data_IF_028667026297
#
_entry.id   IF_028667026297
#
_cell.length_a   1.000
_cell.length_b   1.000
_cell.length_c   1.000
_cell.angle_alpha   90.00
_cell.angle_beta   90.00
_cell.angle_gamma   90.00
#
_symmetry.space_group_name_H-M   'P 1'
#
loop_
_entity.id
_entity.type
_entity.pdbx_description
1 polymer ?
#
# COMPACT_ATOMS: atom_id res chain seq x y z
N UNK A 1 -87.15 -99.08 59.63
CA UNK A 1 -87.88 -98.87 58.45
C UNK A 1 -88.23 -97.35 58.46
N UNK A 2 -88.96 -96.85 57.50
CA UNK A 2 -89.96 -95.22 56.92
C UNK A 2 -90.02 -94.04 58.09
N UNK A 3 -89.28 -92.97 57.75
CA UNK A 3 -90.10 -91.52 57.44
C UNK A 3 -90.16 -90.73 58.50
N UNK A 4 -90.14 -89.60 58.25
CA UNK A 4 -90.82 -87.78 57.85
C UNK A 4 -90.24 -87.31 59.41
N UNK A 5 -89.47 -85.83 59.03
CA UNK A 5 -90.06 -84.85 59.77
C UNK A 5 -89.15 -84.43 61.22
N UNK A 6 -89.15 -83.38 61.89
CA UNK A 6 -88.89 -81.48 60.76
C UNK A 6 -88.71 -80.77 62.74
N UNK A 7 -88.11 -79.28 62.83
CA UNK A 7 -88.30 -78.00 62.05
C UNK A 7 -87.71 -76.92 62.63
N UNK A 8 -85.63 -76.28 62.27
CA UNK A 8 -85.93 -75.09 61.83
C UNK A 8 -85.99 -74.37 64.00
N UNK A 9 -84.93 -73.44 64.00
CA UNK A 9 -84.17 -72.57 63.71
C UNK A 9 -83.43 -71.63 64.71
N UNK A 10 -82.36 -70.10 64.32
CA UNK A 10 -82.19 -68.87 64.62
C UNK A 10 -81.27 -68.14 64.51
N UNK A 11 -80.95 -66.73 64.17
CA UNK A 11 -80.27 -66.02 63.86
C UNK A 11 -79.11 -65.26 64.87
N UNK A 12 -77.75 -65.03 64.56
CA UNK A 12 -77.31 -63.65 63.98
C UNK A 12 -76.01 -63.77 63.96
N UNK A 13 -75.09 -62.98 63.45
CA UNK A 13 -74.66 -61.92 62.80
C UNK A 13 -73.81 -61.37 61.46
N UNK A 14 -72.77 -60.65 61.82
CA UNK A 14 -72.15 -59.94 60.83
C UNK A 14 -70.78 -59.59 61.17
N UNK A 15 -69.60 -59.33 60.13
CA UNK A 15 -68.34 -58.66 60.62
C UNK A 15 -67.82 -58.07 59.16
N UNK A 16 -67.19 -56.66 59.16
CA UNK A 16 -66.75 -55.94 58.49
C UNK A 16 -65.65 -56.05 58.09
N UNK A 17 -65.66 -56.52 56.51
CA UNK A 17 -64.44 -56.30 55.19
C UNK A 17 -64.53 -55.37 54.19
N UNK A 18 -63.34 -54.94 53.79
CA UNK A 18 -63.40 -53.99 52.48
C UNK A 18 -63.31 -54.86 51.27
N UNK A 19 -63.94 -54.38 50.38
CA UNK A 19 -63.83 -55.13 49.45
C UNK A 19 -62.71 -54.54 48.32
N UNK A 20 -61.94 -54.55 47.73
CA UNK A 20 -61.24 -54.39 46.78
C UNK A 20 -61.62 -53.97 45.65
N UNK A 21 -61.93 -52.64 44.90
CA UNK A 21 -62.63 -52.30 43.65
C UNK A 21 -61.78 -53.62 42.80
N UNK A 22 -62.47 -54.57 42.10
CA UNK A 22 -61.82 -55.14 40.97
C UNK A 22 -61.61 -54.34 39.48
N UNK A 23 -60.53 -54.18 39.26
CA UNK A 23 -60.36 -53.32 38.06
C UNK A 23 -60.90 -54.25 36.67
N UNK A 24 -61.27 -52.90 36.13
CA UNK A 24 -62.50 -53.80 34.95
C UNK A 24 -60.90 -54.31 34.15
N UNK A 25 -60.84 -55.40 33.64
CA UNK A 25 -59.80 -55.49 32.45
C UNK A 25 -60.41 -54.90 31.55
N UNK A 26 -59.80 -54.67 29.97
CA UNK A 26 -59.73 -54.36 28.83
C UNK A 26 -61.18 -55.30 28.35
N UNK A 27 -61.95 -55.18 27.59
CA UNK A 27 -62.44 -56.12 26.50
C UNK A 27 -62.10 -55.69 25.43
N UNK A 28 -61.71 -57.51 24.87
CA UNK A 28 -61.43 -57.54 23.27
C UNK A 28 -61.77 -55.82 22.63
N UNK A 29 -62.93 -56.26 22.66
CA UNK A 29 -63.47 -54.69 21.32
C UNK A 29 -63.00 -53.63 22.20
N UNK A 30 -62.83 -53.05 23.15
CA UNK A 30 -61.84 -51.93 23.78
C UNK A 30 -60.83 -52.06 23.12
N UNK A 31 -59.75 -53.06 23.20
CA UNK A 31 -58.27 -52.92 23.11
C UNK A 31 -58.35 -53.41 21.05
N UNK A 32 -59.30 -53.69 20.68
CA UNK A 32 -59.36 -53.59 19.09
C UNK A 32 -59.46 -52.00 18.79
N UNK A 33 -60.54 -51.27 19.00
CA UNK A 33 -60.75 -49.66 18.81
C UNK A 33 -59.77 -49.26 18.85
N UNK A 34 -59.13 -49.21 20.67
CA UNK A 34 -57.72 -48.21 20.98
C UNK A 34 -56.92 -48.23 19.93
N UNK A 35 -56.71 -49.70 19.83
CA UNK A 35 -55.63 -49.91 18.76
C UNK A 35 -55.57 -49.33 17.76
N UNK A 36 -57.06 -49.68 16.84
CA UNK A 36 -57.06 -48.73 15.77
C UNK A 36 -57.06 -46.96 15.67
N UNK A 37 -57.90 -46.48 16.40
CA UNK A 37 -57.55 -45.33 17.16
C UNK A 37 -56.06 -44.84 17.19
N UNK A 38 -55.31 -45.55 17.70
CA UNK A 38 -53.64 -45.42 17.83
C UNK A 38 -53.10 -45.33 17.05
N UNK A 39 -53.40 -46.46 15.45
CA UNK A 39 -52.91 -46.52 14.19
C UNK A 39 -53.18 -45.77 13.59
N UNK A 40 -54.44 -44.79 13.62
CA UNK A 40 -54.95 -43.71 12.87
C UNK A 40 -54.04 -42.34 13.64
N UNK A 41 -54.37 -42.18 14.69
CA UNK A 41 -53.96 -41.15 15.51
C UNK A 41 -51.91 -41.10 14.86
N UNK A 42 -51.09 -42.23 14.49
CA UNK A 42 -50.18 -42.38 14.76
C UNK A 42 -49.87 -41.67 13.33
N UNK A 43 -50.33 -42.30 12.35
CA UNK A 43 -50.44 -42.20 10.82
C UNK A 43 -51.01 -40.80 10.61
N UNK A 44 -51.45 -39.48 11.16
CA UNK A 44 -51.73 -37.93 11.42
C UNK A 44 -50.47 -37.74 11.73
N UNK A 45 -49.90 -37.93 13.01
CA UNK A 45 -48.88 -37.59 13.67
C UNK A 45 -47.51 -38.00 12.64
N UNK A 46 -47.40 -39.07 12.40
CA UNK A 46 -46.07 -39.11 11.13
C UNK A 46 -46.55 -38.01 9.84
N UNK A 47 -47.72 -37.81 9.57
CA UNK A 47 -47.71 -37.16 8.48
C UNK A 47 -47.57 -35.48 8.94
N UNK A 48 -47.94 -35.12 9.91
CA UNK A 48 -47.42 -34.21 10.46
C UNK A 48 -46.31 -33.40 10.99
N UNK A 49 -45.47 -34.98 11.21
CA UNK A 49 -43.78 -34.56 11.42
C UNK A 49 -43.15 -34.49 9.82
N UNK A 50 -43.35 -35.51 9.18
CA UNK A 50 -42.89 -35.42 7.52
C UNK A 50 -43.30 -34.44 7.14
N UNK A 51 -44.54 -32.78 7.09
CA UNK A 51 -44.61 -31.90 6.55
C UNK A 51 -43.95 -31.26 7.25
N UNK A 52 -43.79 -31.40 8.73
CA UNK A 52 -43.13 -30.03 9.33
C UNK A 52 -41.75 -30.40 9.39
N UNK A 53 -40.85 -31.16 9.32
CA UNK A 53 -39.33 -30.95 8.86
C UNK A 53 -39.01 -31.07 7.44
N UNK A 54 -39.97 -31.47 6.20
CA UNK A 54 -40.05 -30.72 4.72
C UNK A 54 -40.62 -29.28 5.11
N UNK A 55 -41.19 -28.88 5.36
CA UNK A 55 -41.46 -27.67 6.09
C UNK A 55 -40.46 -26.69 6.38
N UNK A 56 -39.55 -26.50 7.39
CA UNK A 56 -38.18 -26.76 7.64
C UNK A 56 -37.34 -26.67 6.88
N UNK A 57 -37.33 -27.66 5.83
CA UNK A 57 -36.01 -27.70 5.18
C UNK A 57 -36.78 -26.36 3.49
N UNK A 58 -37.82 -26.41 3.30
CA UNK A 58 -38.01 -25.46 2.51
C UNK A 58 -37.77 -24.68 2.90
N UNK A 59 -37.87 -23.69 4.36
CA UNK A 59 -37.41 -22.61 4.57
C UNK A 59 -36.17 -22.47 5.13
N UNK A 60 -35.41 -23.41 5.12
CA UNK A 60 -33.98 -23.04 4.86
C UNK A 60 -33.31 -23.09 4.12
N UNK A 61 -33.91 -23.99 2.98
CA UNK A 61 -33.58 -23.35 1.41
C UNK A 61 -34.01 -22.45 1.04
N UNK A 62 -34.65 -21.62 1.17
CA UNK A 62 -35.65 -20.69 1.31
C UNK A 62 -34.10 -19.34 1.60
N UNK A 63 -34.12 -19.51 2.86
CA UNK A 63 -33.17 -18.31 3.56
C UNK A 63 -31.59 -19.39 2.48
N UNK A 64 -31.53 -19.90 2.56
CA UNK A 64 -29.86 -19.54 1.79
C UNK A 64 -29.78 -19.60 0.46
N UNK A 65 -31.06 -20.01 -0.33
CA UNK A 65 -31.41 -18.89 -1.76
C UNK A 65 -31.02 -17.69 -1.55
N UNK A 66 -31.99 -16.62 -0.50
CA UNK A 66 -31.82 -15.46 -0.51
C UNK A 66 -30.35 -15.17 0.58
N UNK A 67 -29.65 -15.68 0.92
CA UNK A 67 -28.45 -15.23 1.36
C UNK A 67 -27.73 -15.43 0.38
N UNK A 68 -27.57 -16.51 -0.48
CA UNK A 68 -26.89 -16.59 -1.93
C UNK A 68 -27.16 -15.61 -2.93
N UNK A 69 -28.31 -15.14 -2.82
CA UNK A 69 -28.76 -14.42 -4.34
C UNK A 69 -27.85 -12.45 -3.70
N UNK A 70 -27.83 -12.64 -1.99
CA UNK A 70 -27.46 -11.30 -1.14
C UNK A 70 -26.02 -10.96 -1.98
N UNK A 71 -25.32 -12.29 -1.51
CA UNK A 71 -23.83 -12.33 -1.77
C UNK A 71 -23.38 -12.02 -3.07
N UNK A 72 -24.44 -12.59 -4.08
CA UNK A 72 -23.76 -12.89 -5.38
C UNK A 72 -23.83 -11.06 -5.83
N UNK A 73 -25.00 -10.32 -5.77
CA UNK A 73 -25.28 -9.10 -5.08
C UNK A 73 -24.45 -8.15 -5.07
N UNK A 74 -24.11 -8.22 -3.46
CA UNK A 74 -23.47 -7.19 -3.60
C UNK A 74 -21.77 -7.40 -3.97
N UNK A 75 -21.60 -8.97 -3.77
CA UNK A 75 -20.25 -9.14 -4.33
C UNK A 75 -19.92 -8.68 -5.96
N UNK A 76 -20.89 -8.38 -6.86
CA UNK A 76 -20.95 -7.53 -8.16
C UNK A 76 -21.20 -6.38 -8.21
N UNK A 77 -21.90 -5.64 -7.13
CA UNK A 77 -22.10 -4.11 -6.77
C UNK A 77 -20.54 -3.67 -6.42
N UNK A 78 -20.39 -4.41 -5.39
CA UNK A 78 -18.48 -4.20 -4.89
C UNK A 78 -17.77 -3.79 -6.06
N UNK A 79 -17.69 -4.62 -6.96
CA UNK A 79 -16.90 -4.65 -7.96
C UNK A 79 -17.21 -3.34 -8.92
N UNK A 80 -18.51 -3.29 -9.32
CA UNK A 80 -18.56 -2.05 -10.37
C UNK A 80 -18.41 -0.83 -9.38
N UNK A 81 -18.69 -0.89 -8.24
CA UNK A 81 -18.20 0.53 -7.54
C UNK A 81 -16.62 0.77 -7.83
N UNK A 82 -15.83 -0.23 -7.68
CA UNK A 82 -14.32 -0.18 -7.54
C UNK A 82 -13.91 -0.39 -9.21
N UNK A 83 -14.61 0.05 -10.02
CA UNK A 83 -14.07 0.17 -11.37
C UNK A 83 -14.19 0.99 -11.84
N UNK A 84 -12.48 1.65 -12.40
CA UNK A 84 -11.70 2.49 -13.39
C UNK A 84 -12.79 3.00 -15.02
N UNK A 85 -13.31 1.64 -14.94
CA UNK A 85 -13.58 1.59 -17.03
C UNK A 85 -14.90 0.34 -16.08
N UNK A 86 -16.14 0.58 -16.88
CA UNK A 86 -17.26 -0.88 -16.71
C UNK A 86 -17.54 -1.29 -17.95
N UNK A 87 -17.51 -2.35 -18.60
CA UNK A 87 -17.97 -2.04 -20.43
C UNK A 87 -19.22 -3.94 -20.04
N UNK A 88 -20.39 -3.32 -20.96
CA UNK A 88 -21.45 -4.43 -20.96
C UNK A 88 -21.31 -4.87 -22.12
N UNK A 89 -21.54 -6.36 -22.20
CA UNK A 89 -21.57 -7.03 -23.84
C UNK A 89 -22.21 -8.16 -23.40
N UNK A 90 -23.20 -8.84 -24.75
CA UNK A 90 -23.41 -10.05 -24.92
C UNK A 90 -22.58 -10.93 -25.68
N UNK A 91 -21.37 -10.83 -26.24
CA UNK A 91 -21.28 -11.55 -27.07
C UNK A 91 -19.41 -11.48 -26.86
N UNK A 92 -18.94 -11.02 -25.87
CA UNK A 92 -17.31 -11.15 -25.22
C UNK A 92 -17.18 -12.34 -25.09
N UNK A 93 -16.02 -13.02 -24.98
CA UNK A 93 -15.26 -14.08 -24.51
C UNK A 93 -14.79 -13.62 -23.29
N UNK A 94 -14.90 -14.54 -22.50
CA UNK A 94 -13.88 -13.90 -20.70
C UNK A 94 -12.68 -14.15 -21.20
N UNK A 95 -11.64 -13.25 -21.12
CA UNK A 95 -10.15 -13.13 -21.53
C UNK A 95 -9.61 -13.34 -22.13
N UNK A 96 -10.26 -12.62 -23.31
CA UNK A 96 -9.38 -12.51 -24.94
C UNK A 96 -8.35 -10.83 -24.58
N UNK A 97 -8.59 -10.31 -23.87
CA UNK A 97 -8.17 -8.73 -23.30
C UNK A 97 -7.08 -8.81 -22.79
N UNK A 98 -6.45 -7.94 -22.25
CA UNK A 98 -5.14 -7.81 -21.49
C UNK A 98 -5.46 -8.76 -20.28
N UNK A 99 -4.06 -8.85 -19.56
CA UNK A 99 -4.08 -9.54 -17.96
C UNK A 99 -3.97 -8.24 -17.37
N UNK A 100 -5.04 -8.79 -16.02
CA UNK A 100 -5.53 -7.79 -15.28
C UNK A 100 -6.73 -7.28 -15.40
N UNK A 101 -7.43 -7.49 -16.86
CA UNK A 101 -8.97 -7.51 -17.16
C UNK A 101 -9.93 -7.99 -16.20
N UNK A 102 -10.71 -7.87 -15.40
CA UNK A 102 -11.69 -8.66 -14.60
C UNK A 102 -13.00 -8.92 -15.48
N UNK A 103 -13.33 -9.85 -15.30
CA UNK A 103 -14.84 -10.57 -16.65
C UNK A 103 -15.49 -11.29 -15.32
N UNK A 104 -16.94 -10.98 -15.47
CA UNK A 104 -18.17 -11.63 -14.71
C UNK A 104 -19.22 -11.82 -16.17
N UNK A 105 -19.47 -12.73 -16.30
CA UNK A 105 -20.26 -13.74 -17.20
C UNK A 105 -20.95 -14.91 -16.58
N UNK A 106 -22.03 -14.94 -17.14
CA UNK A 106 -23.22 -16.43 -17.26
C UNK A 106 -22.75 -17.73 -18.03
N UNK A 107 -22.55 -18.56 -17.82
CA UNK A 107 -22.61 -20.13 -18.71
C UNK A 107 -23.33 -20.99 -17.92
N UNK A 108 -23.95 -21.36 -18.97
CA UNK A 108 -24.80 -22.52 -17.83
C UNK A 108 -26.14 -22.23 -16.90
N UNK A 109 -26.20 -21.00 -16.89
CA UNK A 109 -26.84 -20.65 -15.68
C UNK A 109 -25.99 -20.59 -14.40
N UNK A 110 -25.19 -20.42 -14.80
CA UNK A 110 -24.05 -20.42 -13.19
C UNK A 110 -23.19 -19.02 -13.72
N UNK A 111 -23.03 -18.23 -12.58
CA UNK A 111 -22.25 -16.83 -12.73
C UNK A 111 -20.63 -17.40 -12.88
N UNK A 112 -19.72 -16.45 -13.69
CA UNK A 112 -18.49 -17.18 -13.36
C UNK A 112 -17.99 -15.98 -13.16
N UNK A 113 -16.62 -15.25 -12.48
CA UNK A 113 -15.38 -14.68 -12.45
C UNK A 113 -14.21 -14.92 -13.46
N UNK A 114 -13.81 -14.12 -13.84
CA UNK A 114 -12.08 -14.74 -14.13
C UNK A 114 -11.00 -12.94 -14.48
N UNK A 115 -9.75 -13.32 -13.99
CA UNK A 115 -9.17 -12.37 -15.01
C UNK A 115 -8.01 -12.71 -15.58
N UNK A 116 -7.63 -11.80 -16.32
CA UNK A 116 -7.00 -12.04 -17.60
C UNK A 116 -6.72 -13.25 -18.44
N UNK A 117 -6.04 -14.14 -18.23
CA UNK A 117 -5.65 -15.81 -18.73
C UNK A 117 -6.26 -16.88 -17.36
N UNK A 118 -7.00 -16.46 -16.50
CA UNK A 118 -6.54 -17.57 -15.69
C UNK A 118 -8.22 -17.77 -15.56
N UNK A 119 -8.23 -19.02 -14.96
CA UNK A 119 -8.95 -19.86 -14.52
C UNK A 119 -10.17 -19.08 -14.21
N UNK A 120 -11.90 -20.15 -15.20
CA UNK A 120 -12.86 -19.50 -14.49
C UNK A 120 -12.99 -19.85 -12.95
N UNK A 121 -13.84 -19.08 -12.17
CA UNK A 121 -14.05 -19.30 -10.85
C UNK A 121 -15.37 -19.23 -10.80
N UNK A 122 -16.29 -20.24 -10.29
CA UNK A 122 -18.14 -19.71 -9.96
C UNK A 122 -18.27 -18.41 -8.88
N UNK A 123 -19.16 -17.56 -9.11
CA UNK A 123 -19.64 -16.89 -8.39
C UNK A 123 -21.36 -17.82 -7.67
N UNK A 124 -22.05 -18.04 -8.02
CA UNK A 124 -23.15 -19.19 -7.88
C UNK A 124 -23.24 -20.16 -7.58
N UNK A 125 -24.22 -20.82 -6.99
CA UNK A 125 -23.89 -22.11 -6.06
C UNK A 125 -24.28 -22.95 -6.73
N UNK A 126 -23.60 -24.52 -6.81
CA UNK A 126 -23.57 -25.54 -7.19
C UNK A 126 -24.79 -26.00 -8.46
N UNK A 127 -24.70 -27.49 -8.62
CA UNK A 127 -25.68 -28.02 -9.69
C UNK A 127 -26.99 -28.06 -9.40
N UNK A 128 -27.37 -27.51 -8.30
CA UNK A 128 -28.91 -27.63 -7.61
C UNK A 128 -29.63 -26.22 -7.59
N UNK A 129 -28.79 -25.14 -7.39
CA UNK A 129 -29.51 -23.77 -7.38
C UNK A 129 -28.67 -23.00 -8.49
N UNK A 130 -29.29 -23.01 -9.77
CA UNK A 130 -28.41 -21.70 -11.06
C UNK A 130 -29.73 -20.53 -10.67
N UNK A 131 -28.65 -19.82 -11.21
CA UNK A 131 -28.61 -18.14 -11.41
C UNK A 131 -28.85 -17.51 -12.99
N UNK A 132 -30.11 -16.91 -12.89
CA UNK A 132 -29.85 -15.91 -14.35
C UNK A 132 -29.53 -14.43 -13.66
N UNK A 133 -28.20 -13.63 -14.27
CA UNK A 133 -28.06 -11.78 -14.11
C UNK A 133 -28.56 -11.41 -15.00
N UNK A 134 -29.27 -10.16 -14.73
CA UNK A 134 -29.81 -9.35 -15.93
C UNK A 134 -29.45 -7.75 -15.36
N UNK A 135 -28.62 -7.18 -16.53
CA UNK A 135 -28.45 -6.08 -16.21
C UNK A 135 -29.15 -5.30 -17.01
N UNK A 136 -29.49 -3.76 -16.54
CA UNK A 136 -30.31 -2.59 -17.05
C UNK A 136 -30.05 -1.40 -16.93
N UNK A 137 -29.72 -0.59 -18.35
CA UNK A 137 -28.93 0.96 -18.35
C UNK A 137 -29.87 1.63 -18.44
N UNK A 138 -29.72 2.88 -17.25
CA UNK A 138 -30.35 3.97 -17.47
C UNK A 138 -29.31 5.01 -17.33
N UNK A 139 -28.71 5.60 -18.19
CA UNK A 139 -27.75 6.96 -18.13
C UNK A 139 -26.18 6.62 -17.25
N UNK A 140 -25.95 6.77 -16.70
CA UNK A 140 -25.27 6.20 -15.75
C UNK A 140 -25.15 5.06 -14.26
N UNK A 141 -26.86 4.64 -14.26
CA UNK A 141 -27.17 4.34 -13.19
C UNK A 141 -27.25 2.71 -14.09
N UNK A 142 -26.82 1.81 -13.62
CA UNK A 142 -26.83 0.37 -13.96
C UNK A 142 -27.62 -0.44 -12.97
N UNK A 143 -29.33 -0.76 -13.38
CA UNK A 143 -29.67 -1.62 -12.39
C UNK A 143 -28.77 -3.77 -12.72
N UNK A 144 -29.04 -3.93 -11.14
CA UNK A 144 -28.37 -5.73 -11.53
C UNK A 144 -29.74 -5.87 -11.27
N UNK A 145 -30.17 -7.16 -11.70
CA UNK A 145 -30.90 -8.26 -11.45
C UNK A 145 -30.36 -9.53 -11.04
N UNK A 146 -31.11 -10.44 -9.96
CA UNK A 146 -30.62 -12.06 -10.02
C UNK A 146 -32.05 -12.48 -9.96
N UNK A 147 -31.79 -13.40 -10.64
CA UNK A 147 -33.19 -14.40 -10.52
C UNK A 147 -32.57 -15.71 -10.23
N UNK A 148 -33.07 -16.26 -8.92
CA UNK A 148 -32.15 -17.69 -8.49
C UNK A 148 -33.56 -18.78 -8.49
N UNK A 149 -32.83 -20.03 -9.82
CA UNK A 149 -33.56 -20.71 -10.00
C UNK A 149 -33.12 -22.58 -9.57
N UNK A 150 -34.62 -23.27 -9.01
CA UNK A 150 -34.60 -24.74 -8.33
C UNK A 150 -34.94 -25.37 -9.30
N UNK A 151 -34.57 -26.57 -10.14
CA UNK A 151 -35.24 -27.10 -11.29
C UNK A 151 -35.95 -26.36 -11.94
N UNK A 152 -35.04 -25.39 -12.74
CA UNK A 152 -35.69 -24.55 -13.63
C UNK A 152 -36.67 -23.60 -13.34
N UNK A 153 -37.45 -23.70 -12.14
CA UNK A 153 -38.58 -23.03 -11.74
C UNK A 153 -37.59 -21.65 -11.17
N UNK A 154 -38.21 -20.22 -11.49
CA UNK A 154 -37.53 -19.39 -10.65
C UNK A 154 -38.11 -19.46 -9.34
N UNK A 155 -37.40 -19.22 -8.20
CA UNK A 155 -37.63 -19.43 -6.43
C UNK A 155 -36.90 -18.36 -6.02
N UNK A 156 -36.43 -17.03 -6.25
CA UNK A 156 -36.12 -15.88 -5.66
C UNK A 156 -35.69 -14.80 -6.40
N UNK A 157 -36.10 -13.54 -6.18
CA UNK A 157 -35.17 -12.81 -7.35
C UNK A 157 -34.68 -11.41 -6.25
N UNK A 158 -34.13 -11.04 -6.57
CA UNK A 158 -33.47 -9.84 -5.71
C UNK A 158 -33.13 -8.55 -6.91
N UNK A 159 -33.15 -7.57 -6.85
CA UNK A 159 -33.12 -6.22 -8.03
C UNK A 159 -32.28 -5.44 -6.73
N UNK A 160 -31.20 -4.47 -7.36
CA UNK A 160 -31.07 -3.28 -7.07
C UNK A 160 -30.46 -2.36 -7.98
N UNK A 161 -29.60 -0.63 -7.58
CA UNK A 161 -29.33 -0.69 -8.83
C UNK A 161 -27.55 0.28 -7.90
N UNK A 162 -26.66 0.29 -9.08
CA UNK A 162 -25.24 1.13 -8.52
C UNK A 162 -25.34 1.70 -10.02
N UNK A 163 -24.45 2.98 -9.11
CA UNK A 163 -24.08 4.18 -10.01
C UNK A 163 -22.86 4.47 -10.63
N UNK A 164 -22.38 4.29 -11.82
CA UNK A 164 -21.04 4.03 -12.35
C UNK A 164 -21.02 5.28 -13.25
N UNK A 165 -19.88 6.41 -12.77
CA UNK A 165 -19.33 6.57 -13.83
C UNK A 165 -18.51 6.86 -14.70
N UNK A 166 -17.94 5.56 -15.03
CA UNK A 166 -17.16 5.17 -16.20
C UNK A 166 -17.79 3.98 -16.77
N UNK A 167 -18.86 4.23 -17.43
CA UNK A 167 -20.67 3.06 -17.64
C UNK A 167 -20.02 3.53 -19.08
N UNK A 168 -19.09 2.92 -19.81
CA UNK A 168 -19.32 2.07 -21.38
C UNK A 168 -20.36 1.18 -21.87
N UNK A 169 -19.89 1.43 -22.95
CA UNK A 169 -20.71 0.18 -23.15
C UNK A 169 -20.36 -0.33 -24.83
N UNK A 170 -19.92 -1.40 -25.06
CA UNK A 170 -18.97 -1.79 -26.11
C UNK A 170 -20.03 -1.91 -27.68
N UNK A 171 -19.59 -1.01 -28.62
CA UNK A 171 -20.48 0.00 -29.73
C UNK A 171 -21.42 -1.44 -30.43
N UNK A 172 -22.40 -1.59 -29.85
CA UNK A 172 -23.63 -2.21 -30.78
C UNK A 172 -23.91 -1.12 -32.12
N UNK A 173 -24.14 -2.13 -33.25
CA UNK A 173 -24.01 -1.70 -34.29
C UNK A 173 -25.53 -1.44 -34.57
N UNK A 174 -25.93 -0.32 -34.27
CA UNK A 174 -27.25 0.86 -34.67
C UNK A 174 -28.96 0.48 -34.08
N UNK A 175 -29.11 0.59 -32.69
CA UNK A 175 -29.93 0.43 -32.10
C UNK A 175 -30.47 1.68 -30.76
N UNK A 176 -31.55 2.28 -30.67
CA UNK A 176 -32.05 3.04 -29.47
C UNK A 176 -32.83 2.12 -28.53
N UNK A 177 -32.20 1.58 -27.27
CA UNK A 177 -32.55 0.74 -26.85
C UNK A 177 -32.98 1.26 -25.17
N UNK A 178 -33.71 0.62 -24.76
CA UNK A 178 -34.80 1.05 -23.59
C UNK A 178 -33.92 -0.52 -22.86
N UNK A 179 -32.95 -0.17 -22.87
CA UNK A 179 -31.85 -1.77 -22.66
C UNK A 179 -32.23 -2.48 -21.54
N UNK A 180 -33.18 -3.53 -21.92
CA UNK A 180 -33.09 -4.95 -21.23
C UNK A 180 -32.55 -5.93 -21.45
N UNK A 181 -30.77 -6.03 -20.71
CA UNK A 181 -29.89 -6.99 -21.28
C UNK A 181 -30.70 -8.08 -20.85
N UNK A 182 -31.34 -9.09 -21.49
CA UNK A 182 -31.47 -10.87 -21.62
C UNK A 182 -30.98 -11.29 -22.43
N UNK A 183 -29.98 -12.50 -21.87
CA UNK A 183 -29.20 -13.40 -22.89
C UNK A 183 -27.99 -14.39 -21.70
N UNK A 184 -27.91 -15.40 -22.39
CA UNK A 184 -27.01 -16.32 -21.76
C UNK A 184 -25.89 -15.99 -21.66
N UNK A 185 -25.32 -14.96 -22.50
CA UNK A 185 -23.60 -15.27 -21.89
C UNK A 185 -23.45 -13.22 -22.17
N UNK A 186 -24.42 -12.44 -20.99
CA UNK A 186 -24.16 -11.43 -20.27
C UNK A 186 -22.79 -11.61 -19.87
N UNK A 187 -21.66 -10.75 -19.91
CA UNK A 187 -19.89 -10.60 -19.71
C UNK A 187 -20.17 -8.87 -19.65
N UNK A 188 -20.11 -8.54 -18.00
CA UNK A 188 -19.30 -7.30 -17.38
C UNK A 188 -17.79 -7.49 -17.76
N UNK A 189 -16.98 -6.44 -17.97
CA UNK A 189 -15.68 -6.80 -18.20
C UNK A 189 -15.25 -4.88 -17.28
N UNK A 190 -14.26 -5.20 -16.30
CA UNK A 190 -13.72 -4.67 -14.96
C UNK A 190 -12.62 -4.18 -16.02
N UNK A 191 -11.89 -2.66 -16.66
CA UNK A 191 -10.65 -2.66 -17.16
C UNK A 191 -10.42 -1.29 -15.40
N UNK A 192 -9.39 -2.06 -15.03
CA UNK A 192 -8.50 -1.09 -13.80
C UNK A 192 -7.70 -1.06 -15.14
N UNK A 193 -7.70 0.82 -14.99
CA UNK A 193 -7.29 1.37 -15.97
C UNK A 193 -5.52 0.67 -16.50
N UNK A 194 -5.53 0.52 -17.44
CA UNK A 194 -4.07 -0.29 -17.87
C UNK A 194 -3.04 0.44 -17.71
N UNK A 195 -2.13 -0.01 -16.62
CA UNK A 195 -0.72 0.76 -16.02
C UNK A 195 -0.07 0.65 -17.18
N UNK A 196 -0.09 1.73 -18.52
CA UNK A 196 0.99 2.05 -19.49
C UNK A 196 2.29 2.53 -18.26
N UNK A 197 3.40 1.28 -17.98
CA UNK A 197 4.17 2.02 -17.50
C UNK A 197 5.40 2.67 -18.81
N UNK A 198 6.43 3.17 -18.19
CA UNK A 198 7.18 4.13 -18.94
C UNK A 198 8.48 2.39 -19.71
N UNK A 199 8.71 2.84 -20.69
CA UNK A 199 9.49 1.97 -21.53
C UNK A 199 10.66 2.47 -22.12
N UNK A 200 10.75 3.94 -22.39
CA UNK A 200 11.99 4.36 -21.76
C UNK A 200 12.42 5.88 -21.61
N UNK A 201 13.34 6.49 -21.28
CA UNK A 201 13.33 7.80 -20.81
C UNK A 201 14.95 8.18 -21.91
N UNK A 202 14.70 9.52 -22.01
CA UNK A 202 15.78 10.40 -23.18
C UNK A 202 15.86 11.90 -21.82
N UNK A 203 16.75 11.73 -21.21
CA UNK A 203 17.45 13.32 -20.46
C UNK A 203 17.51 13.84 -21.51
N UNK A 204 17.23 15.45 -21.53
CA UNK A 204 17.40 16.33 -22.46
C UNK A 204 17.90 17.87 -21.53
N UNK A 205 18.60 18.85 -22.35
CA UNK A 205 18.80 20.27 -21.66
C UNK A 205 19.05 20.99 -22.83
N UNK A 206 19.20 22.51 -22.71
CA UNK A 206 19.24 23.41 -24.04
C UNK A 206 21.32 23.39 -23.88
N UNK A 207 21.70 23.12 -23.00
CA UNK A 207 23.32 22.66 -23.33
C UNK A 207 23.70 21.92 -22.58
N UNK A 208 25.11 21.31 -22.42
CA UNK A 208 25.95 19.84 -22.09
C UNK A 208 26.92 21.57 -20.83
N UNK A 209 26.82 22.66 -20.56
CA UNK A 209 27.70 23.22 -20.23
C UNK A 209 26.97 24.11 -18.90
N UNK A 210 27.69 24.45 -17.51
CA UNK A 210 27.20 25.61 -17.17
C UNK A 210 28.64 26.47 -16.89
N UNK A 211 28.63 27.46 -17.44
CA UNK A 211 30.25 28.37 -17.42
C UNK A 211 30.12 29.82 -16.69
N UNK A 212 28.57 29.86 -15.86
CA UNK A 212 28.81 30.87 -15.34
C UNK A 212 28.14 30.85 -13.59
N UNK A 213 28.98 31.19 -12.71
CA UNK A 213 29.41 31.00 -10.97
C UNK A 213 28.17 30.77 -10.49
N UNK A 214 27.52 29.76 -10.08
CA UNK A 214 26.27 29.31 -9.28
C UNK A 214 25.35 29.02 -10.38
N UNK A 215 25.68 29.29 -11.73
CA UNK A 215 24.79 29.33 -12.49
C UNK A 215 24.23 27.98 -12.59
N UNK A 216 22.86 27.85 -13.14
CA UNK A 216 21.61 26.94 -13.01
C UNK A 216 21.38 26.42 -14.71
N UNK A 217 21.01 25.21 -15.18
CA UNK A 217 20.55 24.87 -15.97
C UNK A 217 19.32 23.64 -15.69
N UNK A 218 18.19 24.17 -16.40
CA UNK A 218 17.08 22.94 -16.75
C UNK A 218 17.29 21.91 -17.63
N UNK A 219 17.14 20.98 -16.71
CA UNK A 219 17.01 19.24 -17.89
C UNK A 219 15.61 19.11 -17.64
N UNK A 220 15.19 18.57 -18.67
CA UNK A 220 14.22 17.74 -19.26
C UNK A 220 14.40 16.50 -19.27
N UNK A 221 13.00 15.80 -19.44
CA UNK A 221 13.14 14.38 -19.83
C UNK A 221 11.80 13.92 -20.91
N UNK A 222 12.22 13.57 -22.27
CA UNK A 222 11.35 12.66 -22.67
C UNK A 222 11.03 11.19 -22.32
N UNK A 223 9.73 11.53 -22.18
CA UNK A 223 8.85 10.01 -21.49
C UNK A 223 8.23 9.42 -22.56
N UNK A 224 8.79 7.83 -22.77
CA UNK A 224 7.99 6.75 -24.01
C UNK A 224 7.46 5.55 -23.31
N UNK A 225 6.03 4.93 -23.53
CA UNK A 225 5.27 5.37 -24.87
C UNK A 225 4.64 6.80 -23.92
N UNK A 226 4.06 7.90 -24.83
CA UNK A 226 3.70 9.22 -24.81
C UNK A 226 2.73 9.19 -24.04
N UNK A 227 1.46 7.69 -23.58
CA UNK A 227 0.16 7.98 -22.67
C UNK A 227 0.83 6.66 -21.82
N UNK A 228 1.95 7.24 -21.14
CA UNK A 228 2.34 6.50 -20.01
C UNK A 228 1.49 6.42 -18.84
N UNK A 229 1.18 6.10 -17.87
CA UNK A 229 0.00 6.44 -16.64
C UNK A 229 0.53 7.53 -16.19
N UNK A 230 1.58 7.23 -15.73
CA UNK A 230 2.68 7.93 -14.43
C UNK A 230 3.40 8.27 -15.55
N UNK A 231 4.25 9.82 -15.11
CA UNK A 231 5.14 10.33 -16.09
C UNK A 231 6.22 11.23 -14.93
N UNK A 232 5.47 11.04 -13.84
CA UNK A 232 6.76 11.63 -13.02
C UNK A 232 8.01 10.88 -12.52
N UNK A 233 8.99 11.94 -12.69
CA UNK A 233 10.36 11.35 -12.26
C UNK A 233 10.83 11.60 -11.17
N UNK A 234 11.76 10.67 -10.63
CA UNK A 234 12.66 11.46 -9.20
C UNK A 234 13.99 11.96 -10.21
N UNK A 235 14.66 12.69 -9.92
CA UNK A 235 15.95 13.39 -10.34
C UNK A 235 16.89 13.30 -9.14
N UNK A 236 18.21 12.79 -9.60
CA UNK A 236 19.44 12.87 -8.82
C UNK A 236 20.95 13.10 -9.40
N UNK A 237 21.83 13.58 -8.83
CA UNK A 237 22.88 13.71 -9.38
C UNK A 237 24.25 13.04 -8.64
N UNK A 238 24.95 12.32 -9.47
CA UNK A 238 26.20 11.65 -9.37
C UNK A 238 26.93 12.61 -9.44
N UNK A 239 28.34 12.88 -8.68
CA UNK A 239 29.37 13.76 -8.86
C UNK A 239 30.55 12.91 -9.31
N UNK A 240 30.70 13.61 -10.59
CA UNK A 240 31.86 13.12 -10.87
C UNK A 240 33.61 13.59 -10.97
N UNK A 241 33.86 14.70 -11.72
CA UNK A 241 35.05 15.28 -11.43
C UNK A 241 35.03 16.48 -10.54
N UNK A 242 33.40 17.00 -10.74
CA UNK A 242 32.52 18.62 -10.14
C UNK A 242 31.42 17.86 -9.21
N UNK A 243 31.05 18.98 -8.62
CA UNK A 243 29.68 18.66 -8.02
C UNK A 243 28.89 19.70 -8.29
N UNK A 244 27.27 19.47 -8.25
CA UNK A 244 26.31 20.31 -8.22
C UNK A 244 25.02 19.20 -7.81
N UNK A 245 23.96 20.30 -6.96
CA UNK A 245 22.52 19.70 -7.11
C UNK A 245 21.63 20.35 -8.10
N UNK A 246 20.12 19.16 -7.72
CA UNK A 246 19.58 19.16 -8.87
C UNK A 246 17.91 19.16 -7.42
N UNK A 247 17.03 19.84 -8.24
CA UNK A 247 15.76 20.52 -7.12
C UNK A 247 14.76 19.14 -7.79
N UNK A 248 13.71 18.19 -7.25
CA UNK A 248 12.76 17.85 -7.47
C UNK A 248 12.16 18.27 -8.77
N UNK A 249 12.14 19.20 -9.65
CA UNK A 249 11.89 20.02 -11.19
C UNK A 249 12.82 20.04 -12.01
N UNK A 250 14.05 19.51 -11.54
CA UNK A 250 14.84 19.33 -12.85
C UNK A 250 15.76 20.25 -12.94
N UNK A 251 15.94 20.84 -12.26
CA UNK A 251 16.72 22.33 -11.80
C UNK A 251 18.09 21.84 -11.48
N UNK A 252 19.18 21.92 -12.45
CA UNK A 252 20.71 21.66 -11.78
C UNK A 252 21.31 23.42 -11.51
N UNK A 253 21.66 22.85 -10.30
CA UNK A 253 22.33 23.95 -9.89
C UNK A 253 23.81 23.72 -9.72
N UNK A 254 25.22 24.68 -10.44
CA UNK A 254 26.69 23.82 -10.30
C UNK A 254 26.86 24.48 -8.85
N UNK A 255 27.90 23.70 -8.43
CA UNK A 255 28.63 24.06 -7.02
C UNK A 255 29.77 24.13 -7.43
N UNK A 256 30.73 23.44 -8.13
CA UNK A 256 32.17 23.32 -8.20
C UNK A 256 32.30 22.72 -9.48
N UNK A 257 33.39 23.21 -10.20
CA UNK A 257 33.97 23.02 -11.48
C UNK A 257 34.02 21.37 -11.45
N UNK A 258 34.40 21.17 -12.93
CA UNK A 258 34.31 19.33 -13.36
C UNK A 258 33.02 19.20 -13.49
N UNK A 259 32.91 17.71 -14.28
CA UNK A 259 31.33 16.72 -14.47
C UNK A 259 30.55 16.56 -13.46
N UNK A 260 29.34 16.50 -13.87
CA UNK A 260 28.33 15.78 -13.19
C UNK A 260 28.01 15.04 -13.83
N UNK A 261 27.05 13.91 -13.47
CA UNK A 261 26.23 12.63 -14.01
C UNK A 261 24.57 13.07 -13.49
N UNK A 262 23.61 13.95 -14.04
CA UNK A 262 22.75 13.80 -14.26
C UNK A 262 21.61 12.46 -14.52
N UNK A 263 20.58 12.12 -13.48
CA UNK A 263 20.16 10.98 -13.60
C UNK A 263 18.58 11.29 -13.24
N UNK A 264 17.98 10.72 -14.24
CA UNK A 264 16.01 10.23 -14.20
C UNK A 264 15.85 9.27 -14.06
N UNK A 265 14.70 9.07 -13.00
CA UNK A 265 14.60 7.52 -12.58
C UNK A 265 12.71 7.97 -12.70
N UNK A 266 12.02 6.41 -13.25
CA UNK A 266 10.93 6.44 -13.18
C UNK A 266 9.98 6.57 -12.01
N UNK A 267 8.86 7.52 -11.60
CA UNK A 267 8.00 6.74 -10.36
C UNK A 267 6.86 6.11 -10.28
N UNK A 268 6.74 5.20 -11.39
CA UNK A 268 5.76 4.42 -11.74
C UNK A 268 5.95 3.17 -11.50
N UNK A 269 6.74 2.65 -10.89
CA UNK A 269 7.14 1.63 -10.79
C UNK A 269 8.07 0.81 -11.53
N UNK A 270 8.26 1.41 -12.89
CA UNK A 270 8.85 0.09 -13.89
C UNK A 270 10.68 0.31 -13.55
N UNK A 271 11.51 1.35 -12.75
CA UNK A 271 12.64 1.51 -12.23
C UNK A 271 13.32 1.77 -13.90
N UNK A 272 13.38 1.98 -15.00
CA UNK A 272 13.95 2.79 -15.94
C UNK A 272 14.34 3.75 -15.64
N UNK A 273 15.68 4.17 -16.09
CA UNK A 273 16.42 5.54 -15.40
C UNK A 273 17.50 5.41 -16.67
N UNK A 274 16.91 6.57 -17.23
CA UNK A 274 18.56 7.60 -18.25
C UNK A 274 19.11 8.97 -17.48
N UNK A 275 19.94 8.85 -18.42
CA UNK A 275 21.18 10.20 -17.93
C UNK A 275 21.86 10.99 -18.79
N UNK A 276 22.08 12.03 -18.46
CA UNK A 276 23.09 12.96 -19.14
C UNK A 276 24.38 13.44 -18.39
N UNK A 277 25.67 13.80 -18.77
CA UNK A 277 27.06 14.24 -18.57
C UNK A 277 27.06 15.81 -18.86
N UNK A 278 26.87 16.41 -17.75
CA UNK A 278 27.22 18.54 -17.56
C UNK A 278 28.59 19.15 -17.58
N UNK A 279 29.07 19.05 -17.81
CA UNK A 279 30.31 19.96 -17.33
C UNK A 279 30.20 21.43 -17.04
N UNK A 280 30.74 21.76 -16.28
CA UNK A 280 30.77 22.93 -14.84
C UNK A 280 32.50 23.42 -14.85
N UNK A 281 32.26 25.06 -15.27
CA UNK A 281 33.35 26.24 -15.00
C UNK A 281 32.97 27.09 -14.37
N UNK A 282 34.19 28.18 -14.14
CA UNK A 282 34.06 29.18 -13.45
C UNK A 282 33.33 29.17 -11.85
N UNK A 283 32.83 28.14 -11.49
CA UNK A 283 32.41 27.79 -10.08
C UNK A 283 33.54 28.44 -8.63
N UNK A 284 33.05 28.95 -8.01
CA UNK A 284 33.93 29.40 -6.77
C UNK A 284 33.31 28.75 -5.49
N UNK A 285 33.99 28.15 -5.15
CA UNK A 285 33.81 28.00 -3.76
C UNK A 285 34.68 28.70 -2.45
N UNK A 286 33.82 29.29 -2.27
CA UNK A 286 34.14 30.07 -1.15
C UNK A 286 34.67 29.38 0.51
N UNK A 287 35.10 29.51 1.49
CA UNK A 287 35.27 29.33 2.72
C UNK A 287 33.85 29.62 3.66
N UNK A 288 33.58 28.94 4.40
CA UNK A 288 32.61 28.76 5.75
C UNK A 288 33.47 28.12 7.01
N UNK A 289 34.06 28.05 7.00
CA UNK A 289 35.41 27.94 8.14
C UNK A 289 36.77 28.09 7.94
N UNK A 290 37.89 28.54 9.31
CA UNK A 290 38.85 28.29 9.37
C UNK A 290 39.48 27.47 10.37
N UNK A 291 40.76 26.58 9.72
CA UNK A 291 41.16 25.71 11.01
C UNK A 291 42.84 26.56 10.86
N UNK A 292 43.14 26.46 12.31
CA UNK A 292 44.33 26.98 12.57
C UNK A 292 45.22 25.44 13.31
N UNK A 293 46.54 25.39 13.14
CA UNK A 293 46.78 24.14 13.88
C UNK A 293 48.18 24.49 14.04
N UNK A 294 49.03 25.24 15.34
CA UNK A 294 50.48 25.15 15.29
C UNK A 294 51.02 23.61 15.82
N UNK A 295 52.55 23.75 15.88
CA UNK A 295 52.98 22.28 15.80
C UNK A 295 53.26 22.19 17.20
N UNK A 296 53.14 22.97 18.32
CA UNK A 296 52.94 23.39 19.56
C UNK A 296 52.76 24.46 20.37
N UNK A 297 52.26 24.31 21.43
CA UNK A 297 51.43 25.58 21.91
C UNK A 297 52.67 26.08 22.91
N UNK A 298 53.60 25.86 22.82
CA UNK A 298 54.84 26.13 23.70
C UNK A 298 56.02 26.41 22.76
N UNK A 299 56.66 27.91 22.55
CA UNK A 299 57.88 28.03 22.02
C UNK A 299 59.09 28.42 23.60
N UNK A 300 59.77 27.41 23.33
CA UNK A 300 61.22 27.69 24.40
C UNK A 300 61.74 28.61 23.67
N UNK A 301 62.46 29.97 24.38
CA UNK A 301 63.48 30.91 23.41
C UNK A 301 64.94 30.62 24.45
N UNK A 302 65.66 30.97 23.14
CA UNK A 302 64.84 31.20 21.59
C UNK A 302 65.02 29.54 20.75
N UNK A 303 63.87 29.70 20.16
CA UNK A 303 63.53 28.96 19.34
C UNK A 303 62.03 29.30 18.45
N UNK A 304 61.24 28.11 17.68
CA UNK A 304 60.36 28.67 16.14
C UNK A 304 59.73 27.20 16.35
N UNK A 305 58.42 27.23 16.60
CA UNK A 305 57.13 26.68 15.74
C UNK A 305 56.85 26.80 14.09
N UNK A 306 56.52 25.48 13.48
CA UNK A 306 55.32 26.13 12.55
C UNK A 306 53.84 25.69 12.96
N UNK A 307 53.03 27.02 12.36
CA UNK A 307 51.60 27.29 12.23
C UNK A 307 51.26 27.22 11.17
N UNK A 308 50.25 25.89 11.00
CA UNK A 308 49.49 25.75 9.40
C UNK A 308 47.94 26.24 9.62
N UNK A 309 47.29 26.84 8.47
CA UNK A 309 46.08 27.70 8.48
C UNK A 309 45.53 26.40 7.18
N UNK A 310 44.18 26.32 7.02
CA UNK A 310 43.04 25.45 5.98
C UNK A 310 42.00 26.34 6.07
N UNK A 311 41.17 27.02 5.08
CA UNK A 311 39.67 27.03 4.87
C UNK A 311 39.43 25.83 4.75
N UNK A 312 37.75 25.50 4.92
CA UNK A 312 36.54 24.84 4.82
C UNK A 312 36.31 24.81 3.88
N UNK A 313 35.81 24.41 3.21
CA UNK A 313 35.81 23.19 2.96
C UNK A 313 37.30 22.87 2.36
N UNK A 314 38.11 22.32 1.85
CA UNK A 314 39.21 21.81 1.90
C UNK A 314 39.60 21.90 0.32
N UNK A 315 38.97 21.85 -0.88
CA UNK A 315 38.64 22.52 -1.69
C UNK A 315 37.99 23.89 -2.82
N UNK A 316 38.29 24.78 -1.65
CA UNK A 316 37.90 26.33 -1.82
C UNK A 316 39.11 26.79 -2.80
N UNK A 317 38.57 27.63 -3.84
CA UNK A 317 39.03 28.19 -5.14
C UNK A 317 39.58 28.92 -4.57
N UNK A 318 40.06 30.19 -3.65
CA UNK A 318 41.06 30.58 -3.21
C UNK A 318 41.70 29.77 -1.86
N UNK A 319 42.78 29.00 -1.80
CA UNK A 319 43.11 28.48 -0.86
C UNK A 319 44.13 29.35 0.31
N UNK A 320 44.51 30.49 -0.16
CA UNK A 320 45.59 31.69 0.75
C UNK A 320 45.37 32.23 1.80
N UNK A 321 45.80 32.12 2.78
CA UNK A 321 46.07 32.74 4.82
C UNK A 321 46.59 33.86 4.58
N UNK A 322 46.01 35.38 4.72
CA UNK A 322 46.65 35.63 5.86
C UNK A 322 46.81 36.24 7.08
N UNK A 323 48.46 36.67 7.22
CA UNK A 323 48.48 36.12 8.83
C UNK A 323 48.97 37.50 9.49
N UNK A 324 48.56 37.91 10.67
CA UNK A 324 49.02 39.21 11.59
C UNK A 324 49.71 38.86 12.85
N UNK A 325 50.08 39.40 13.48
CA UNK A 325 50.80 38.85 15.00
C UNK A 325 50.60 40.47 15.83
N UNK A 326 49.92 40.03 17.12
CA UNK A 326 49.49 41.38 18.22
C UNK A 326 50.70 41.74 18.91
N UNK A 327 52.11 41.26 18.56
CA UNK A 327 53.16 42.17 19.54
C UNK A 327 54.55 41.53 18.08
N UNK A 328 54.80 42.52 17.25
CA UNK A 328 56.22 42.47 16.84
C UNK A 328 57.27 43.07 17.12
N UNK A 329 56.83 42.93 18.57
CA UNK A 329 58.30 43.34 19.47
C UNK A 329 59.05 42.05 20.14
N UNK A 330 57.91 41.74 20.35
CA UNK A 330 58.99 40.07 21.23
C UNK A 330 58.73 38.94 20.14
N UNK A 331 57.95 38.73 18.97
CA UNK A 331 58.36 37.74 18.52
C UNK A 331 58.01 38.02 16.43
N UNK A 332 58.76 37.26 16.05
CA UNK A 332 58.09 37.30 14.28
C UNK A 332 57.86 36.12 13.57
N UNK A 333 57.27 36.52 12.29
CA UNK A 333 56.81 35.18 11.79
C UNK A 333 57.46 35.21 10.31
N UNK A 334 57.87 34.10 9.49
CA UNK A 334 58.26 34.15 7.84
C UNK A 334 57.37 32.76 7.64
N UNK A 335 56.10 33.64 6.54
CA UNK A 335 55.86 33.19 5.60
C UNK A 335 56.38 31.87 4.94
N UNK A 336 56.25 30.08 5.44
CA UNK A 336 56.68 29.31 4.49
C UNK A 336 56.32 28.84 2.89
N UNK A 337 54.72 29.13 2.98
CA UNK A 337 54.17 29.24 2.30
C UNK A 337 52.38 30.04 2.13
N UNK A 338 51.76 30.02 1.47
CA UNK A 338 50.31 30.30 1.31
C UNK A 338 49.59 29.60 2.56
N UNK A 339 49.59 28.90 2.96
CA UNK A 339 49.00 27.85 4.40
C UNK A 339 49.92 28.11 5.65
N UNK A 340 51.00 28.16 5.45
CA UNK A 340 52.31 28.25 6.64
C UNK A 340 52.82 29.31 6.73
N UNK A 341 53.04 29.47 8.25
CA UNK A 341 54.28 30.04 8.98
C UNK A 341 55.35 29.57 9.78
N UNK A 342 56.34 30.22 10.03
CA UNK A 342 57.39 29.40 11.00
C UNK A 342 57.57 30.81 12.33
N UNK A 343 56.82 30.73 13.39
CA UNK A 343 57.00 31.97 14.63
C UNK A 343 57.87 31.56 15.36
N UNK A 344 58.64 32.37 15.64
CA UNK A 344 60.15 32.54 16.29
C UNK A 344 60.08 33.63 17.55
N UNK A 345 60.49 33.22 18.55
CA UNK A 345 60.42 34.11 20.08
C UNK A 345 61.64 34.91 19.68
N UNK A 346 61.49 36.06 19.97
CA UNK A 346 62.68 37.22 20.45
C UNK A 346 62.85 37.21 21.92
N UNK A 347 61.89 36.53 22.84
CA UNK A 347 62.15 36.87 24.26
C UNK A 347 63.02 35.41 25.12
N UNK A 348 63.63 36.02 26.54
CA UNK A 348 63.37 35.04 27.27
C UNK A 348 62.68 35.11 28.49
N UNK A 349 61.52 35.77 28.39
CA UNK A 349 60.68 35.25 29.35
C UNK A 349 59.22 34.86 29.12
N UNK A 350 58.44 35.11 30.19
CA UNK A 350 57.49 34.28 30.28
C UNK A 350 56.01 35.24 29.81
N UNK A 351 55.62 35.08 28.58
CA UNK A 351 54.74 35.38 27.78
C UNK A 351 53.33 34.69 26.69
N UNK A 352 52.76 35.15 26.17
CA UNK A 352 52.08 34.67 25.13
C UNK A 352 51.80 36.16 24.04
N UNK A 353 51.95 35.26 23.25
CA UNK A 353 51.40 35.91 21.66
C UNK A 353 50.20 35.45 21.08
N UNK A 354 49.42 36.21 20.21
CA UNK A 354 48.43 35.66 19.83
C UNK A 354 48.20 36.29 17.95
N UNK A 355 48.64 34.75 17.47
CA UNK A 355 48.70 34.25 16.08
C UNK A 355 47.25 34.70 15.45
N UNK A 356 46.93 35.57 14.08
CA UNK A 356 45.56 35.70 13.53
C UNK A 356 46.14 35.12 12.57
N UNK A 357 45.31 34.14 11.90
CA UNK A 357 44.72 34.02 10.58
C UNK A 357 43.54 34.35 10.01
N UNK A 358 43.86 34.56 8.82
CA UNK A 358 42.56 34.54 7.83
C UNK A 358 42.58 34.56 6.69
N UNK A 359 41.13 34.56 5.76
CA UNK A 359 40.97 33.81 4.50
C UNK A 359 40.79 35.31 3.70
N UNK A 360 41.63 34.84 2.75
CA UNK A 360 41.70 35.67 1.95
C UNK A 360 40.74 35.88 0.36
N UNK A 361 39.42 34.85 0.56
CA UNK A 361 38.81 34.47 -0.51
C UNK A 361 37.95 35.91 -0.36
N UNK A 362 37.33 36.79 0.67
CA UNK A 362 36.57 37.62 0.58
C UNK A 362 35.31 37.30 1.04
N UNK A 363 35.34 36.43 2.48
CA UNK A 363 34.80 35.93 2.95
C UNK A 363 35.32 36.26 4.86
N UNK A 364 36.14 36.67 5.04
CA UNK A 364 36.87 37.66 5.75
C UNK A 364 36.91 36.68 7.25
N UNK A 365 36.49 35.39 7.44
CA UNK A 365 36.75 34.52 8.03
C UNK A 365 38.16 34.86 9.26
N UNK A 366 38.08 34.93 10.11
CA UNK A 366 39.09 34.70 11.80
C UNK A 366 39.18 34.00 12.07
N UNK A 367 40.27 33.22 12.81
CA UNK A 367 40.86 32.51 13.86
C UNK A 367 42.24 32.90 14.10
N UNK A 368 42.03 32.92 15.82
CA UNK A 368 43.18 32.77 16.57
C UNK A 368 43.87 31.93 17.47
N UNK A 369 45.54 32.07 17.58
CA UNK A 369 46.26 30.85 18.51
C UNK A 369 46.94 31.30 19.48
N UNK A 370 46.80 31.04 20.58
CA UNK A 370 47.51 31.87 21.37
C UNK A 370 48.81 30.88 21.64
N UNK A 371 50.09 31.36 21.90
CA UNK A 371 51.31 30.69 21.54
C UNK A 371 52.06 31.33 23.16
N UNK A 372 52.36 30.45 23.93
CA UNK A 372 53.05 30.68 25.32
C UNK A 372 54.47 30.10 24.67
N UNK A 373 55.12 31.85 25.29
CA UNK A 373 56.62 31.62 25.14
C UNK A 373 57.09 31.33 26.55
N UNK A 374 58.11 30.72 26.73
CA UNK A 374 58.53 30.57 28.12
C UNK A 374 60.32 30.28 27.88
N UNK A 375 61.30 31.08 28.67
CA UNK A 375 62.96 31.05 29.18
C UNK A 375 63.43 29.39 29.02
N UNK A 376 64.28 29.45 28.51
CA UNK A 376 65.10 27.71 28.40
C UNK A 376 65.81 28.07 29.16
N UNK A 377 64.92 27.30 30.59
CA UNK A 377 65.50 27.14 31.54
C UNK A 377 66.44 25.72 31.86
N UNK A 378 67.66 25.31 31.86
CA UNK A 378 68.70 24.37 31.94
C UNK A 378 67.91 23.23 33.01
N UNK A 379 66.91 23.47 34.15
CA UNK A 379 66.45 22.65 34.97
C UNK A 379 64.73 21.80 33.98
N UNK A 380 64.62 21.89 33.27
CA UNK A 380 63.10 21.44 32.87
C UNK A 380 63.81 20.21 32.15
N UNK A 381 64.52 19.39 32.47
CA UNK A 381 65.40 18.07 32.00
C UNK A 381 65.38 17.35 33.15
N UNK A 382 64.50 16.88 33.84
CA UNK A 382 64.59 15.74 34.20
C UNK A 382 63.06 14.59 33.76
N UNK A 383 63.27 13.19 33.84
CA UNK A 383 62.24 12.44 33.37
C UNK A 383 61.24 12.44 33.69
#
# INVERSE_FOLDING_TARGET
MLNTNILYPIHDREGTGTMKQHKNGFTLIELIVTLAITVLILGVILSMFSFMTNSNKDVNDNLNIQSTAQNIVETVKSELQNASQVTLSTNLVPGTGLDGEYYIFQRNNILYKKVGQASETPISASSEILCNMTFTKSGNILGITVNMLKSGASVYKLSTTVFINNLEHAPATTAIVTEVLTGNSLTYSKRIKSLKYVQSLIVTSSTDLITENNGELQMGVSVLPVDATNKNIYWSVKAGTGNAAISPTGKLKALRNGTVTVVATTADGSAISASKIITMSNQTVKATDLVVQPSSQLIYGPGSITISAFALPQDTSNRAISWSLDSYENAYFEIINFRQIKLYSRGLTNMSVIVTAKTTDGTNIVKTVEILMVPYTASTQEP
#
